data_IF_255796627106
#
_entry.id   IF_255796627106
#
_cell.length_a   1.000
_cell.length_b   1.000
_cell.length_c   1.000
_cell.angle_alpha   90.00
_cell.angle_beta   90.00
_cell.angle_gamma   90.00
#
_symmetry.space_group_name_H-M   'P 1'
#
loop_
_entity.id
_entity.type
_entity.pdbx_description
1 polymer ?
#
# COMPACT_ATOMS: atom_id res chain seq x y z
N UNK A 1 -1.87 19.41 9.00
CA UNK A 1 -0.65 18.09 8.70
C UNK A 1 -0.41 18.76 7.25
N UNK A 2 1.22 18.48 7.34
CA UNK A 2 1.96 19.39 6.02
C UNK A 2 1.77 18.06 5.14
N UNK A 3 1.61 18.17 3.82
CA UNK A 3 0.95 17.90 2.80
C UNK A 3 2.10 16.72 2.48
N UNK A 4 3.17 16.87 3.08
CA UNK A 4 4.50 16.00 3.15
C UNK A 4 4.21 14.58 4.14
N UNK A 5 3.95 15.35 4.97
CA UNK A 5 3.34 14.11 6.44
C UNK A 5 2.40 13.46 6.31
N UNK A 6 1.21 13.32 4.98
CA UNK A 6 0.39 12.56 4.68
C UNK A 6 0.92 11.27 3.93
N UNK A 7 1.63 11.92 2.98
CA UNK A 7 2.75 10.56 1.76
C UNK A 7 2.92 9.91 2.98
N UNK A 8 4.02 10.57 3.74
CA UNK A 8 4.81 8.93 4.34
C UNK A 8 3.84 8.74 5.41
N UNK A 9 3.03 9.06 5.94
CA UNK A 9 1.92 8.20 6.55
C UNK A 9 1.35 7.18 6.14
N UNK A 10 0.93 7.54 4.40
CA UNK A 10 0.33 6.84 3.85
C UNK A 10 1.47 5.67 3.36
N UNK A 11 2.51 5.72 3.08
CA UNK A 11 3.27 5.37 2.77
C UNK A 11 3.38 4.13 3.92
N UNK A 12 3.70 4.41 5.35
CA UNK A 12 3.41 3.54 5.96
C UNK A 12 2.75 2.91 6.28
N UNK A 13 1.01 3.23 6.35
CA UNK A 13 -0.07 2.01 6.18
C UNK A 13 -0.03 1.44 5.02
N UNK A 14 0.35 1.37 3.99
CA UNK A 14 0.35 0.70 2.85
C UNK A 14 1.15 -0.43 3.00
N UNK A 15 2.96 0.15 3.56
CA UNK A 15 3.60 -1.24 3.60
C UNK A 15 2.99 -2.16 4.98
N UNK A 16 2.16 -1.09 5.88
CA UNK A 16 2.05 -2.47 6.90
C UNK A 16 1.06 -3.27 6.39
N UNK A 17 -0.14 -2.63 5.78
CA UNK A 17 -0.99 -3.05 5.17
C UNK A 17 -0.54 -4.46 4.69
N UNK A 18 0.29 -4.00 3.56
CA UNK A 18 1.31 -5.68 2.57
C UNK A 18 1.75 -6.70 3.99
N UNK A 19 2.21 -6.46 4.85
CA UNK A 19 2.93 -7.02 6.00
C UNK A 19 1.69 -7.75 6.29
N UNK A 20 0.64 -6.97 6.94
CA UNK A 20 -0.84 -7.95 7.79
C UNK A 20 -1.52 -8.32 6.99
N UNK A 21 -1.21 -8.42 5.21
CA UNK A 21 -2.34 -8.73 4.19
C UNK A 21 -1.32 -10.86 4.39
N UNK A 22 -0.20 -10.35 3.93
CA UNK A 22 0.32 -11.52 3.92
C UNK A 22 0.31 -12.44 5.42
N UNK A 23 1.17 -11.85 6.16
CA UNK A 23 1.35 -12.33 7.72
C UNK A 23 0.12 -12.79 8.12
N UNK A 24 -1.37 -12.44 8.47
CA UNK A 24 -2.80 -12.51 8.75
C UNK A 24 -3.52 -13.90 8.19
N UNK A 25 -2.48 -13.85 6.53
CA UNK A 25 -3.34 -14.90 5.33
C UNK A 25 -2.30 -16.19 6.01
N UNK A 26 -1.39 -16.17 6.34
CA UNK A 26 -0.28 -17.34 7.33
C UNK A 26 -0.61 -17.73 8.18
N UNK A 27 -1.06 -17.02 9.27
CA UNK A 27 -1.53 -17.16 10.83
C UNK A 27 -2.89 -17.56 10.79
N UNK A 28 -3.78 -17.91 9.31
CA UNK A 28 -5.20 -18.13 9.35
C UNK A 28 -4.97 -20.10 9.45
N UNK A 29 -4.11 -20.15 9.21
CA UNK A 29 -3.49 -21.77 8.92
C UNK A 29 -3.45 -22.78 9.78
N UNK A 30 -3.18 -21.45 11.09
CA UNK A 30 -3.03 -22.21 12.72
C UNK A 30 -5.36 -22.65 12.79
N UNK A 31 -5.67 -22.24 11.89
CA UNK A 31 -7.37 -22.60 12.09
C UNK A 31 -7.91 -23.92 10.90
N UNK A 32 -9.07 -24.54 11.34
CA UNK A 32 -9.12 -25.64 10.96
C UNK A 32 -9.60 -24.87 9.64
N UNK A 33 -9.59 -25.97 8.38
CA UNK A 33 -10.05 -25.32 7.40
C UNK A 33 -11.86 -24.87 6.99
N UNK A 34 -12.46 -25.67 7.62
CA UNK A 34 -13.96 -25.09 7.60
C UNK A 34 -14.27 -24.17 8.55
N UNK A 35 -13.37 -23.36 9.21
CA UNK A 35 -13.97 -22.94 10.82
C UNK A 35 -14.51 -21.18 10.32
N UNK A 36 -15.15 -21.01 10.86
CA UNK A 36 -15.95 -19.71 10.60
C UNK A 36 -14.76 -18.66 11.04
N UNK A 37 -14.04 -18.96 11.65
CA UNK A 37 -12.48 -17.78 12.11
C UNK A 37 -12.07 -17.51 10.91
N UNK A 38 -11.31 -18.81 10.20
CA UNK A 38 -10.49 -18.43 9.02
C UNK A 38 -11.43 -17.92 7.93
N UNK A 39 -12.69 -17.85 7.62
CA UNK A 39 -13.33 -17.68 6.49
C UNK A 39 -13.43 -15.94 6.93
N UNK A 40 -13.65 -15.62 8.36
CA UNK A 40 -13.76 -14.36 8.62
C UNK A 40 -12.57 -13.84 8.52
N UNK A 41 -11.44 -13.97 8.94
CA UNK A 41 -9.97 -14.16 8.52
C UNK A 41 -9.69 -13.32 7.16
N UNK A 42 -10.15 -14.44 6.14
CA UNK A 42 -10.00 -14.13 4.63
C UNK A 42 -10.89 -13.15 3.99
N UNK A 43 -11.71 -12.65 4.56
CA UNK A 43 -13.02 -11.83 4.22
C UNK A 43 -12.73 -10.43 4.43
N UNK A 44 -11.99 -10.34 5.79
CA UNK A 44 -11.53 -9.53 6.46
C UNK A 44 -10.52 -8.98 5.65
N UNK A 45 -9.04 -9.73 5.00
CA UNK A 45 -8.45 -9.36 4.17
C UNK A 45 -8.52 -8.99 2.88
N UNK A 46 -9.35 -9.61 2.27
CA UNK A 46 -9.99 -9.36 1.11
C UNK A 46 -10.59 -7.89 1.06
N UNK A 47 -11.24 -7.61 1.69
CA UNK A 47 -12.39 -6.24 2.25
C UNK A 47 -11.33 -5.40 2.61
N UNK A 48 -10.11 -5.46 3.20
CA UNK A 48 -9.26 -4.70 3.29
C UNK A 48 -8.51 -3.91 1.99
N UNK A 49 -8.05 -5.39 1.47
CA UNK A 49 -7.27 -4.82 -0.37
C UNK A 49 -8.05 -4.14 -0.93
N UNK A 50 -9.14 -4.62 -1.15
CA UNK A 50 -10.04 -3.67 -2.08
C UNK A 50 -10.62 -2.44 -1.59
N UNK A 51 -10.63 -2.25 -0.20
CA UNK A 51 -10.78 -0.72 0.48
C UNK A 51 -9.43 0.07 -0.07
N UNK A 52 -8.15 -0.49 0.25
CA UNK A 52 -6.88 0.23 -0.13
C UNK A 52 -7.05 0.87 -1.54
N UNK A 53 -6.91 -0.52 -2.46
CA UNK A 53 -7.52 -0.30 -3.74
C UNK A 53 -8.13 1.03 -4.44
N UNK A 54 -9.60 0.98 -3.58
CA UNK A 54 -10.66 2.39 -3.96
C UNK A 54 -10.00 3.05 -3.09
N UNK A 55 -9.79 3.49 -1.98
CA UNK A 55 -8.76 4.64 -1.64
C UNK A 55 -7.91 5.13 -2.54
N UNK A 56 -7.29 4.71 -3.17
CA UNK A 56 -5.99 4.67 -3.87
C UNK A 56 -6.77 5.11 -5.34
N UNK A 57 -7.88 4.71 -5.76
CA UNK A 57 -8.32 5.44 -7.06
C UNK A 57 -9.63 6.94 -6.78
N UNK A 58 -9.75 7.35 -5.41
CA UNK A 58 -10.57 8.25 -4.78
C UNK A 58 -10.30 9.37 -5.47
N UNK A 59 -9.12 9.83 -5.53
CA UNK A 59 -8.64 11.30 -6.02
C UNK A 59 -9.20 11.16 -7.88
N UNK A 60 -8.93 9.49 -8.34
CA UNK A 60 -9.36 10.05 -9.69
C UNK A 60 -10.51 10.06 -9.83
N UNK A 61 -11.42 8.90 -9.37
CA UNK A 61 -13.03 9.34 -8.88
C UNK A 61 -13.61 10.77 -9.31
N UNK A 62 -13.06 11.37 -7.65
CA UNK A 62 -13.65 12.54 -7.21
C UNK A 62 -13.66 14.11 -9.05
N UNK A 63 -12.04 13.58 -9.53
CA UNK A 63 -11.67 14.43 -11.25
C UNK A 63 -12.60 13.98 -11.83
N UNK A 64 -12.97 12.71 -12.05
CA UNK A 64 -13.81 12.84 -13.19
C UNK A 64 -15.42 13.05 -12.74
N UNK A 65 -15.47 12.95 -11.62
CA UNK A 65 -17.59 13.49 -10.88
C UNK A 65 -17.00 14.88 -10.87
N UNK A 66 -16.06 15.71 -11.46
CA UNK A 66 -15.85 17.02 -11.16
C UNK A 66 -16.09 17.35 -12.79
N UNK A 67 -16.31 16.43 -13.24
CA UNK A 67 -16.46 16.69 -15.12
C UNK A 67 -14.39 17.06 -15.58
N UNK A 68 -13.41 17.13 -14.76
CA UNK A 68 -12.32 16.93 -15.18
C UNK A 68 -11.61 15.14 -15.61
N UNK A 69 -10.58 15.73 -16.32
CA UNK A 69 -9.95 14.65 -16.92
C UNK A 69 -9.08 13.76 -15.61
N UNK A 70 -9.20 12.42 -16.09
CA UNK A 70 -8.65 11.76 -14.92
C UNK A 70 -6.83 12.64 -14.54
N UNK A 71 -6.26 12.35 -13.13
CA UNK A 71 -5.01 12.99 -12.94
C UNK A 71 -4.01 11.74 -14.04
N UNK A 72 -3.48 12.05 -14.73
CA UNK A 72 -2.46 11.79 -14.56
C UNK A 72 -1.07 10.98 -13.96
N UNK A 73 -1.35 9.61 -13.52
CA UNK A 73 -0.18 8.95 -12.89
C UNK A 73 1.05 9.25 -13.66
N UNK A 74 1.75 9.38 -12.83
CA UNK A 74 3.72 9.56 -13.43
C UNK A 74 4.00 8.23 -14.00
N UNK A 75 4.37 7.55 -14.93
CA UNK A 75 4.72 6.24 -15.01
C UNK A 75 5.54 5.85 -13.87
N UNK A 76 6.84 6.27 -13.26
CA UNK A 76 7.55 6.37 -12.16
C UNK A 76 6.69 5.77 -10.60
N UNK A 77 5.52 6.64 -10.37
CA UNK A 77 4.72 6.13 -9.42
C UNK A 77 4.05 4.42 -9.76
N UNK A 78 3.56 4.47 -11.15
CA UNK A 78 2.81 3.11 -11.49
C UNK A 78 3.89 2.10 -11.36
N UNK A 79 5.41 2.36 -11.70
CA UNK A 79 6.18 1.34 -11.80
C UNK A 79 6.66 0.70 -10.34
N UNK A 80 6.36 1.31 -9.35
CA UNK A 80 7.07 1.11 -8.13
C UNK A 80 6.01 0.34 -7.35
N UNK A 81 4.23 1.07 -7.46
CA UNK A 81 3.29 0.02 -7.55
C UNK A 81 3.22 -0.66 -7.83
N UNK A 82 3.26 -1.67 -9.20
CA UNK A 82 3.68 -2.61 -9.87
C UNK A 82 5.01 -3.37 -8.73
N UNK A 83 6.28 -3.14 -8.73
CA UNK A 83 6.86 -3.24 -8.61
C UNK A 83 6.19 -4.08 -6.73
N UNK A 84 5.64 -3.47 -5.80
CA UNK A 84 5.59 -3.68 -4.69
C UNK A 84 4.42 -4.78 -4.60
N UNK A 85 3.67 -4.44 -5.26
CA UNK A 85 2.46 -5.82 -5.79
C UNK A 85 3.10 -7.20 -6.12
N UNK A 86 4.47 -7.06 -6.79
CA UNK A 86 4.93 -7.83 -7.19
C UNK A 86 6.45 -8.58 -6.42
N UNK A 87 6.47 -7.73 -5.52
CA UNK A 87 6.96 -8.09 -4.32
C UNK A 87 6.11 -8.72 -3.43
N UNK A 88 4.83 -8.42 -2.86
CA UNK A 88 3.74 -8.88 -2.31
C UNK A 88 3.69 -10.32 -2.32
N UNK A 89 3.36 -10.65 -3.88
CA UNK A 89 3.07 -11.68 -4.33
C UNK A 89 4.31 -12.53 -4.20
N UNK A 90 5.53 -12.09 -4.82
CA UNK A 90 6.55 -12.93 -4.52
C UNK A 90 6.89 -13.52 -2.97
N UNK A 91 6.61 -13.05 -2.46
CA UNK A 91 6.33 -13.21 -0.46
C UNK A 91 5.55 -14.67 -0.37
N UNK A 92 4.24 -14.47 -0.75
CA UNK A 92 2.80 -14.91 -0.71
C UNK A 92 3.31 -16.92 -1.29
N UNK A 93 4.03 -16.70 -2.40
CA UNK A 93 4.60 -17.65 -3.01
C UNK A 93 5.81 -18.27 -2.24
N UNK A 94 7.02 -17.70 -1.90
CA UNK A 94 7.89 -17.77 -0.99
C UNK A 94 7.11 -18.97 0.27
N UNK A 95 6.02 -18.10 0.77
CA UNK A 95 5.93 -18.93 2.05
C UNK A 95 4.73 -20.09 1.72
N UNK A 96 4.22 -20.03 0.61
CA UNK A 96 3.22 -21.14 0.44
C UNK A 96 4.11 -22.54 0.16
N UNK A 97 5.51 -22.41 -0.78
CA UNK A 97 6.50 -23.70 -0.70
C UNK A 97 7.27 -24.01 0.75
N UNK A 98 7.80 -22.79 1.31
CA UNK A 98 8.40 -23.14 2.45
C UNK A 98 7.28 -23.29 4.14
N UNK A 99 6.03 -23.28 3.80
CA UNK A 99 5.47 -23.38 4.84
C UNK A 99 5.06 -24.88 5.59
N UNK A 100 4.72 -25.38 4.83
CA UNK A 100 4.62 -26.90 5.12
C UNK A 100 5.88 -27.82 5.48
N UNK A 101 7.32 -27.41 5.43
CA UNK A 101 8.30 -28.01 6.19
C UNK A 101 8.82 -26.94 7.34
N UNK A 102 8.69 -25.35 6.91
CA UNK A 102 9.25 -24.63 8.44
C UNK A 102 7.98 -25.12 9.64
N UNK A 103 6.68 -25.35 9.44
CA UNK A 103 5.27 -25.49 10.41
C UNK A 103 5.82 -26.50 11.29
N UNK A 104 6.30 -27.62 10.29
CA UNK A 104 6.35 -29.30 10.92
C UNK A 104 8.02 -28.82 11.59
N UNK A 105 8.65 -28.26 11.38
CA UNK A 105 10.15 -27.75 11.92
C UNK A 105 10.08 -26.75 13.23
N UNK A 106 8.92 -26.18 12.99
CA UNK A 106 8.64 -25.41 14.95
C UNK A 106 7.37 -26.53 15.36
N UNK A 107 6.89 -27.30 14.94
CA UNK A 107 6.08 -27.96 15.44
C UNK A 107 7.03 -29.16 16.79
N UNK A 108 7.63 -29.51 15.63
CA UNK A 108 9.21 -30.64 16.25
C UNK A 108 9.82 -29.91 17.51
N UNK A 109 9.83 -28.55 17.52
CA UNK A 109 10.36 -27.66 18.47
C UNK A 109 9.83 -26.94 19.68
N UNK A 110 8.31 -27.98 19.52
CA UNK A 110 7.24 -27.26 20.45
C UNK A 110 6.35 -26.29 20.47
N UNK A 111 6.51 -25.68 19.13
CA UNK A 111 5.85 -24.36 18.81
C UNK A 111 4.42 -24.66 18.68
N UNK A 112 3.84 -24.16 19.82
CA UNK A 112 2.04 -24.80 19.69
C UNK A 112 1.36 -23.85 18.74
N UNK A 113 1.90 -22.80 18.00
CA UNK A 113 1.00 -22.12 16.80
C UNK A 113 2.12 -21.64 15.66
N UNK A 114 2.44 -22.53 15.04
CA UNK A 114 3.87 -22.41 14.11
C UNK A 114 3.18 -21.31 12.92
N UNK A 115 1.75 -21.53 12.56
CA UNK A 115 1.57 -20.45 11.64
C UNK A 115 1.37 -19.35 11.88
N UNK A 116 1.08 -18.98 12.66
CA UNK A 116 1.07 -17.35 13.56
C UNK A 116 2.45 -16.81 13.38
N UNK A 117 3.58 -17.90 14.01
CA UNK A 117 4.94 -17.11 14.81
C UNK A 117 5.58 -17.03 12.46
N UNK A 118 5.05 -18.01 11.84
CA UNK A 118 5.54 -17.65 10.47
C UNK A 118 4.99 -16.61 10.17
N UNK A 119 3.44 -15.93 10.07
CA UNK A 119 2.62 -14.88 9.75
C UNK A 119 3.29 -13.88 10.47
N UNK A 120 4.02 -13.58 11.37
CA UNK A 120 4.32 -12.72 12.17
C UNK A 120 5.75 -12.23 11.74
N UNK A 121 6.28 -13.41 11.32
CA UNK A 121 7.64 -13.04 10.05
C UNK A 121 7.88 -12.82 9.12
N UNK A 122 7.17 -13.42 8.17
CA UNK A 122 6.80 -13.22 6.87
C UNK A 122 6.20 -11.61 6.81
N UNK A 123 5.13 -11.28 7.41
CA UNK A 123 4.58 -10.00 7.50
C UNK A 123 5.54 -8.83 7.94
N UNK A 124 6.29 -9.29 8.73
CA UNK A 124 7.56 -8.46 8.81
C UNK A 124 8.44 -8.13 8.12
N UNK A 125 8.91 -9.33 7.44
CA UNK A 125 9.93 -8.97 6.26
C UNK A 125 8.87 -8.39 4.70
N UNK A 126 7.85 -8.88 4.36
CA UNK A 126 6.89 -8.21 3.26
C UNK A 126 6.60 -6.83 3.64
N UNK A 127 6.76 -6.26 5.04
CA UNK A 127 6.52 -5.05 5.41
C UNK A 127 7.71 -4.13 5.53
N UNK A 128 8.88 -4.37 5.42
CA UNK A 128 10.37 -4.10 5.62
C UNK A 128 11.08 -3.68 3.82
N UNK A 129 10.47 -5.34 3.34
CA UNK A 129 10.83 -4.63 1.48
C UNK A 129 10.08 -4.59 0.71
N UNK A 130 8.73 -4.16 1.04
CA UNK A 130 8.19 -2.92 0.40
C UNK A 130 7.88 -1.15 0.76
N UNK A 131 7.78 -1.24 2.08
CA UNK A 131 8.68 -0.23 2.70
C UNK A 131 9.33 1.07 1.52
N UNK A 132 10.25 0.90 1.22
CA UNK A 132 11.72 1.22 0.57
C UNK A 132 10.82 2.28 -0.77
N UNK A 133 9.66 1.51 -1.01
CA UNK A 133 9.05 1.35 -2.73
C UNK A 133 7.88 2.29 -2.41
N UNK A 134 7.21 2.45 -1.15
CA UNK A 134 6.22 3.14 -0.73
C UNK A 134 6.30 4.48 -0.72
N UNK A 135 7.97 4.44 0.25
CA UNK A 135 8.50 6.01 0.58
C UNK A 135 8.72 6.48 -0.51
N UNK A 136 9.59 5.52 -1.46
CA UNK A 136 9.67 6.47 -2.57
C UNK A 136 8.93 7.53 -3.53
N UNK A 137 7.68 6.21 -3.76
CA UNK A 137 6.48 6.86 -4.01
C UNK A 137 5.67 7.90 -3.36
N UNK A 138 5.85 7.90 -2.24
CA UNK A 138 5.62 9.14 -1.36
C UNK A 138 6.11 10.57 -1.61
N UNK A 139 7.81 10.15 -1.64
CA UNK A 139 8.21 11.42 -1.93
C UNK A 139 8.04 12.04 -3.56
N UNK A 140 8.09 10.80 -4.43
CA UNK A 140 7.48 11.36 -6.17
C UNK A 140 6.29 12.01 -5.55
N UNK A 141 5.19 12.29 -4.77
CA UNK A 141 3.92 12.76 -4.81
C UNK A 141 4.19 14.17 -3.91
N UNK A 142 5.14 14.28 -3.11
CA UNK A 142 5.43 15.50 -2.41
C UNK A 142 6.27 16.66 -3.45
N UNK A 143 7.26 15.95 -4.10
CA UNK A 143 7.92 16.55 -4.51
C UNK A 143 6.67 17.30 -6.35
N UNK A 144 6.10 16.28 -6.59
CA UNK A 144 4.97 16.65 -7.37
C UNK A 144 3.55 17.82 -7.19
N UNK A 145 3.47 17.27 -5.87
CA UNK A 145 2.26 18.86 -5.01
C UNK A 145 3.43 19.89 -4.83
N UNK A 146 4.08 19.91 -4.70
CA UNK A 146 5.03 21.18 -4.33
C UNK A 146 5.39 21.79 -5.60
N UNK A 147 5.93 20.57 -6.78
CA UNK A 147 5.56 21.79 -8.24
C UNK A 147 3.90 22.44 -8.62
N UNK A 148 3.52 21.70 -8.60
CA UNK A 148 1.80 21.96 -8.87
C UNK A 148 1.58 23.55 -7.83
N UNK A 149 2.03 23.22 -6.96
CA UNK A 149 1.85 24.33 -5.78
C UNK A 149 2.43 25.88 -6.69
N UNK A 150 3.67 25.61 -6.31
CA UNK A 150 4.60 26.46 -7.18
C UNK A 150 4.24 26.77 -8.93
N UNK A 151 3.64 26.46 -9.31
CA UNK A 151 3.08 26.91 -10.98
C UNK A 151 1.90 27.21 -10.96
N UNK A 152 0.73 26.55 -9.72
CA UNK A 152 -0.10 27.65 -9.42
C UNK A 152 0.04 29.34 -8.68
N UNK A 153 1.08 29.52 -8.03
CA UNK A 153 1.01 30.63 -7.73
C UNK A 153 1.64 31.78 -8.48
N UNK A 154 3.04 31.16 -9.69
CA UNK A 154 3.08 31.35 -10.86
C UNK A 154 2.21 32.06 -11.58
N UNK A 155 1.01 31.15 -12.04
CA UNK A 155 -0.13 31.30 -12.46
C UNK A 155 -1.08 32.83 -11.95
N UNK A 156 -1.20 32.66 -11.01
CA UNK A 156 -1.83 33.32 -10.16
C UNK A 156 -0.88 34.62 -10.54
N UNK A 157 0.08 34.94 -9.91
CA UNK A 157 0.78 36.49 -9.90
C UNK A 157 1.16 36.54 -11.39
N UNK A 158 1.29 35.89 -12.92
CA UNK A 158 0.74 36.61 -14.32
C UNK A 158 -0.20 37.02 -14.34
N UNK A 159 -1.49 36.26 -14.12
CA UNK A 159 -2.90 36.67 -13.92
C UNK A 159 -3.28 38.46 -13.16
N UNK A 160 -2.69 38.20 -12.19
CA UNK A 160 -2.55 39.55 -11.57
C UNK A 160 -1.82 40.61 -12.31
N UNK A 161 -0.48 40.36 -12.98
CA UNK A 161 -0.01 41.67 -13.84
C UNK A 161 -0.71 41.74 -14.82
N UNK A 162 -1.49 40.71 -15.48
CA UNK A 162 -2.40 40.99 -16.29
C UNK A 162 -3.46 41.80 -16.29
N UNK A 163 -4.10 42.02 -15.22
CA UNK A 163 -5.33 42.48 -14.64
C UNK A 163 -4.67 44.37 -14.16
N UNK A 164 -3.45 44.31 -13.87
CA UNK A 164 -2.62 45.68 -13.73
C UNK A 164 -2.40 46.60 -15.11
N UNK A 165 -2.01 45.91 -16.19
CA UNK A 165 -1.96 46.63 -17.56
C UNK A 165 -3.36 46.76 -18.40
N UNK A 166 -3.90 46.19 -17.84
CA UNK A 166 -5.24 46.40 -18.52
C UNK A 166 -6.16 47.53 -17.97
N UNK A 167 -5.77 47.89 -16.69
CA UNK A 167 -6.52 49.42 -16.25
C UNK A 167 -5.75 50.56 -16.55
#
# INVERSE_FOLDING_TARGET
MAPGTRHRARALVSSALDGVLIGAAEAALDHPRRSPVRRRTYLALGAAMLTDGVLGELPTVRAIAAGRPPRPVEPAQQQLAVAAGLVSVGWGFVVTVVDGPLARSLQRRGVARPHLVLGVATGLVTAATTLPMWWRRATLRIREDERTTVEAADLAAWEAELAAVDR
#
